data_IF_167213316705
#
_entry.id   IF_167213316705
#
_cell.length_a   1.000
_cell.length_b   1.000
_cell.length_c   1.000
_cell.angle_alpha   90.00
_cell.angle_beta   90.00
_cell.angle_gamma   90.00
#
_symmetry.space_group_name_H-M   'P 1'
#
loop_
_entity.id
_entity.type
_entity.pdbx_description
1 polymer ?
#
# COMPACT_ATOMS: atom_id res chain seq x y z
N UNK A 1 68.10 -32.00 -13.83
CA UNK A 1 67.59 -30.83 -14.38
C UNK A 1 66.07 -30.89 -15.16
N UNK A 2 66.32 -32.76 -15.80
CA UNK A 2 65.07 -32.67 -16.84
C UNK A 2 63.72 -32.73 -15.98
N UNK A 3 64.26 -33.36 -14.21
CA UNK A 3 62.78 -33.94 -13.79
C UNK A 3 62.00 -32.62 -13.11
N UNK A 4 63.07 -32.08 -12.92
CA UNK A 4 62.61 -30.54 -12.32
C UNK A 4 61.44 -29.98 -13.08
N UNK A 5 61.62 -29.66 -14.52
CA UNK A 5 60.91 -29.31 -15.90
C UNK A 5 59.62 -30.02 -15.77
N UNK A 6 59.63 -31.03 -16.08
CA UNK A 6 58.42 -32.20 -15.80
C UNK A 6 57.42 -31.72 -14.55
N UNK A 7 58.12 -31.99 -13.53
CA UNK A 7 56.92 -31.19 -12.53
C UNK A 7 56.58 -29.75 -13.01
N UNK A 8 56.98 -29.13 -13.46
CA UNK A 8 56.72 -28.06 -13.42
C UNK A 8 55.43 -27.56 -14.73
N UNK A 9 55.63 -28.53 -15.60
CA UNK A 9 54.74 -28.33 -16.73
C UNK A 9 53.36 -29.65 -16.52
N UNK A 10 53.59 -30.34 -15.42
CA UNK A 10 52.58 -31.04 -14.98
C UNK A 10 51.86 -30.12 -13.66
N UNK A 11 51.99 -29.00 -13.04
CA UNK A 11 51.78 -28.17 -12.45
C UNK A 11 50.72 -26.99 -12.77
N UNK A 12 51.11 -26.48 -14.35
CA UNK A 12 50.58 -25.82 -15.28
C UNK A 12 49.07 -26.46 -15.76
N UNK A 13 48.91 -27.57 -15.40
CA UNK A 13 48.19 -28.76 -16.42
C UNK A 13 47.10 -28.69 -14.92
N UNK A 14 46.73 -27.85 -14.35
CA UNK A 14 45.75 -27.48 -13.15
C UNK A 14 44.65 -27.28 -14.11
N UNK A 15 44.15 -28.57 -14.77
CA UNK A 15 42.63 -29.08 -15.22
C UNK A 15 41.23 -27.38 -15.37
N UNK A 16 41.80 -27.09 -16.17
CA UNK A 16 40.82 -26.23 -17.29
C UNK A 16 39.49 -27.61 -17.59
N UNK A 17 38.91 -28.29 -16.80
CA UNK A 17 38.09 -29.10 -16.34
C UNK A 17 36.89 -28.98 -17.32
N UNK A 18 37.00 -28.92 -18.31
CA UNK A 18 35.64 -28.73 -19.54
C UNK A 18 33.92 -28.50 -18.95
N UNK A 19 33.48 -27.70 -18.77
CA UNK A 19 31.66 -27.61 -17.90
C UNK A 19 31.33 -28.67 -19.13
N UNK A 20 30.57 -29.39 -18.67
CA UNK A 20 29.62 -30.19 -19.31
C UNK A 20 28.32 -29.18 -20.06
N UNK A 21 27.83 -29.02 -21.41
CA UNK A 21 27.01 -28.26 -21.82
C UNK A 21 25.77 -28.54 -21.45
N UNK A 22 24.97 -29.95 -21.16
CA UNK A 22 24.04 -30.24 -20.91
C UNK A 22 23.88 -30.12 -19.35
N UNK A 23 24.87 -30.48 -18.32
CA UNK A 23 24.70 -30.14 -16.97
C UNK A 23 24.40 -28.57 -16.50
N UNK A 24 25.61 -27.63 -17.55
CA UNK A 24 25.16 -26.33 -17.54
C UNK A 24 23.85 -25.43 -17.65
N UNK A 25 23.58 -26.23 -18.41
CA UNK A 25 21.82 -26.12 -18.88
C UNK A 25 20.83 -26.56 -18.16
N UNK A 26 21.12 -27.59 -17.58
CA UNK A 26 20.24 -28.61 -16.61
C UNK A 26 20.12 -27.28 -15.34
N UNK A 27 21.46 -27.25 -14.64
CA UNK A 27 21.63 -26.23 -13.58
C UNK A 27 21.28 -24.62 -13.48
N UNK A 28 21.16 -24.52 -14.66
CA UNK A 28 20.74 -22.82 -15.20
C UNK A 28 19.22 -22.87 -15.13
N UNK A 29 18.90 -24.38 -15.66
CA UNK A 29 16.70 -24.27 -15.90
C UNK A 29 16.43 -24.41 -14.46
N UNK A 30 17.28 -25.14 -13.60
CA UNK A 30 16.45 -25.35 -12.16
C UNK A 30 16.95 -24.00 -11.03
N UNK A 31 17.70 -23.40 -11.13
CA UNK A 31 18.23 -22.48 -10.39
C UNK A 31 18.08 -20.96 -10.53
N UNK A 32 17.92 -20.69 -12.06
CA UNK A 32 17.96 -19.61 -12.46
C UNK A 32 19.22 -18.58 -12.20
N UNK A 33 20.31 -18.98 -11.95
CA UNK A 33 21.22 -18.14 -12.03
C UNK A 33 21.87 -17.88 -13.14
N UNK A 34 23.13 -17.45 -13.11
CA UNK A 34 23.34 -16.52 -14.68
C UNK A 34 24.58 -18.05 -14.85
N UNK A 35 24.67 -17.92 -16.14
CA UNK A 35 25.54 -18.86 -16.79
C UNK A 35 26.87 -18.76 -16.23
N UNK A 36 27.13 -17.76 -16.38
CA UNK A 36 28.68 -18.04 -15.25
C UNK A 36 28.75 -18.74 -14.33
N UNK A 37 27.35 -18.02 -13.08
CA UNK A 37 27.71 -18.34 -11.82
C UNK A 37 27.52 -19.89 -11.59
N UNK A 38 26.87 -20.97 -12.33
CA UNK A 38 26.35 -21.98 -12.73
C UNK A 38 27.49 -22.51 -13.58
N UNK A 39 28.81 -22.03 -14.29
CA UNK A 39 29.86 -22.86 -14.66
C UNK A 39 30.93 -22.13 -13.98
N UNK A 40 31.03 -21.65 -12.76
CA UNK A 40 32.40 -21.73 -11.89
C UNK A 40 31.62 -22.69 -10.96
N UNK A 41 30.53 -22.71 -10.60
CA UNK A 41 29.49 -24.16 -9.78
C UNK A 41 30.27 -25.21 -9.59
N UNK A 42 29.90 -25.40 -11.31
CA UNK A 42 30.24 -26.74 -11.70
C UNK A 42 32.17 -27.02 -12.09
N UNK A 43 32.44 -26.04 -12.02
CA UNK A 43 33.57 -25.89 -12.01
C UNK A 43 34.41 -26.59 -11.05
N UNK A 44 33.94 -25.73 -9.64
CA UNK A 44 33.97 -26.13 -8.29
C UNK A 44 33.96 -27.43 -7.79
N UNK A 45 32.80 -28.07 -8.13
CA UNK A 45 31.86 -29.21 -7.95
C UNK A 45 32.10 -30.43 -8.65
N UNK A 46 33.32 -30.08 -9.41
CA UNK A 46 33.61 -31.22 -10.42
C UNK A 46 32.08 -31.84 -11.61
N UNK A 47 31.37 -31.26 -12.39
CA UNK A 47 30.65 -31.22 -12.68
C UNK A 47 29.26 -32.21 -12.00
N UNK A 48 29.49 -32.07 -10.78
CA UNK A 48 28.47 -32.66 -9.97
C UNK A 48 27.11 -31.70 -9.46
N UNK A 49 25.70 -31.84 -10.41
CA UNK A 49 25.03 -30.70 -10.32
C UNK A 49 24.36 -30.42 -8.82
N UNK A 50 24.15 -31.57 -7.89
CA UNK A 50 23.46 -31.82 -6.65
C UNK A 50 25.09 -30.66 -5.79
N UNK A 51 25.70 -31.20 -5.56
CA UNK A 51 26.49 -30.41 -4.98
C UNK A 51 26.78 -28.65 -5.96
N UNK A 52 27.02 -28.82 -7.24
CA UNK A 52 26.94 -27.55 -7.51
C UNK A 52 25.68 -26.32 -7.45
N UNK A 53 24.44 -26.78 -6.87
CA UNK A 53 23.27 -26.05 -6.48
C UNK A 53 23.68 -25.98 -5.04
N UNK A 54 24.17 -26.50 -4.38
CA UNK A 54 24.45 -26.06 -3.10
C UNK A 54 25.40 -25.39 -2.85
N UNK A 55 26.52 -25.37 -3.54
CA UNK A 55 27.39 -24.73 -4.32
C UNK A 55 27.14 -22.84 -3.95
N UNK A 56 26.55 -23.13 -5.01
CA UNK A 56 25.39 -21.54 -6.10
C UNK A 56 24.80 -21.54 -4.51
N UNK A 57 24.08 -21.59 -3.90
CA UNK A 57 23.07 -21.15 -3.17
C UNK A 57 24.46 -20.54 -1.81
N UNK A 58 25.31 -21.06 -1.25
CA UNK A 58 26.53 -20.79 -0.47
C UNK A 58 27.11 -19.56 -1.14
N UNK A 59 27.60 -19.61 -2.53
CA UNK A 59 28.36 -18.23 -2.69
C UNK A 59 27.08 -17.25 -2.98
N UNK A 60 25.76 -17.32 -3.31
CA UNK A 60 25.02 -16.67 -3.63
C UNK A 60 24.30 -15.91 -2.36
N UNK A 61 24.66 -16.64 -1.24
CA UNK A 61 24.45 -15.61 -0.06
C UNK A 61 25.97 -15.24 0.13
N UNK A 62 26.67 -15.16 0.04
CA UNK A 62 28.12 -14.38 0.39
C UNK A 62 28.51 -13.29 -0.49
N UNK A 63 27.95 -13.66 -2.05
CA UNK A 63 27.44 -12.75 -2.83
C UNK A 63 26.84 -11.27 -2.86
N UNK A 64 25.33 -11.61 -2.14
CA UNK A 64 24.44 -10.71 -1.94
C UNK A 64 24.60 -10.05 -0.78
N UNK A 65 25.69 -10.76 0.42
CA UNK A 65 26.01 -9.64 1.68
C UNK A 65 26.86 -8.40 0.95
N UNK A 66 27.40 -9.11 0.50
CA UNK A 66 28.73 -8.23 -0.35
C UNK A 66 28.35 -6.92 -0.82
N UNK A 67 27.63 -7.47 -2.00
CA UNK A 67 26.66 -6.79 -2.98
C UNK A 67 25.88 -5.11 -1.93
N UNK A 68 25.02 -5.98 -1.46
CA UNK A 68 23.99 -5.11 -0.36
C UNK A 68 24.59 -3.97 0.12
N UNK A 69 25.87 -4.29 1.32
CA UNK A 69 26.62 -3.69 1.49
C UNK A 69 27.46 -2.38 0.51
N UNK A 70 27.94 -3.16 -0.81
CA UNK A 70 28.29 -1.87 -1.76
C UNK A 70 27.53 -0.75 -2.04
N UNK A 71 26.52 -1.63 -1.89
CA UNK A 71 24.73 -0.50 -2.80
C UNK A 71 24.56 0.35 -1.33
N UNK A 72 24.83 0.34 0.20
CA UNK A 72 24.24 0.79 0.76
C UNK A 72 24.25 2.23 0.43
N UNK A 73 23.27 3.45 1.06
CA UNK A 73 23.29 4.62 0.97
C UNK A 73 22.38 4.91 -0.62
N UNK A 74 22.62 4.31 -1.88
CA UNK A 74 21.84 4.25 -2.69
C UNK A 74 20.28 4.73 -2.42
N UNK A 75 19.86 5.66 -3.47
CA UNK A 75 18.18 5.91 -2.88
C UNK A 75 17.41 4.60 -3.72
N UNK A 76 16.08 4.83 -3.11
CA UNK A 76 15.28 3.92 -3.10
C UNK A 76 13.94 4.49 -2.75
N UNK A 77 14.07 5.03 -4.15
CA UNK A 77 11.73 5.72 -3.99
C UNK A 77 11.09 5.15 -4.76
N UNK A 78 11.56 4.12 -5.66
CA UNK A 78 10.71 2.75 -6.44
C UNK A 78 10.34 1.53 -5.19
N UNK A 79 9.36 0.91 -5.70
CA UNK A 79 8.97 -0.52 -4.78
C UNK A 79 7.40 -0.59 -5.02
N UNK A 80 7.10 -1.32 -3.48
CA UNK A 80 6.06 -1.84 -3.59
C UNK A 80 5.35 -1.36 -2.29
N UNK A 81 4.16 -1.16 -1.92
CA UNK A 81 3.15 -1.22 -0.60
C UNK A 81 2.55 -3.13 -1.11
N UNK A 82 2.31 -4.21 -0.01
CA UNK A 82 1.82 -4.86 0.03
C UNK A 82 0.86 -5.28 1.40
N UNK A 83 0.06 -5.89 1.28
CA UNK A 83 -0.76 -6.04 2.60
C UNK A 83 -1.62 -8.01 2.69
N UNK A 84 -1.39 -8.37 3.36
CA UNK A 84 -2.19 -9.40 3.24
C UNK A 84 -2.75 -9.72 4.88
N UNK A 85 -4.21 -9.83 4.53
CA UNK A 85 -4.86 -9.94 5.63
C UNK A 85 -5.48 -11.80 5.84
N UNK A 86 -5.66 -11.87 6.83
CA UNK A 86 -5.84 -13.55 6.96
C UNK A 86 -6.65 -13.82 8.92
N UNK A 87 -8.08 -13.43 8.40
CA UNK A 87 -8.98 -13.35 9.19
C UNK A 87 -8.70 -12.25 10.36
N UNK A 88 -8.75 -11.59 11.39
CA UNK A 88 -8.57 -10.78 12.56
C UNK A 88 -7.36 -10.37 12.06
N UNK A 89 -5.85 -11.00 11.21
CA UNK A 89 -5.01 -10.37 11.39
C UNK A 89 -4.43 -9.91 10.00
N UNK A 90 -3.88 -8.90 10.38
CA UNK A 90 -3.36 -8.08 8.84
C UNK A 90 -1.75 -7.46 9.00
N UNK A 91 -1.56 -7.17 8.12
CA UNK A 91 -0.05 -6.20 7.62
C UNK A 91 -0.40 -5.85 6.25
N UNK A 92 0.57 -4.50 6.67
CA UNK A 92 0.75 -3.34 4.99
C UNK A 92 1.79 -3.43 5.38
N UNK A 93 2.65 -3.33 4.43
CA UNK A 93 4.56 -3.52 4.27
C UNK A 93 4.81 -2.51 3.25
N UNK A 94 5.65 -2.18 3.31
CA UNK A 94 6.67 -1.40 2.27
C UNK A 94 8.07 -1.77 2.01
N UNK A 95 8.32 -1.96 0.95
CA UNK A 95 9.70 -2.29 0.31
C UNK A 95 9.89 -1.42 -1.07
N UNK A 96 10.88 -1.15 -0.64
CA UNK A 96 11.52 -0.12 -1.82
C UNK A 96 12.77 -0.59 -2.76
N UNK A 97 12.92 -0.40 -3.91
CA UNK A 97 13.94 -0.44 -4.69
C UNK A 97 14.83 0.71 -5.81
N UNK A 98 15.53 0.63 -6.28
CA UNK A 98 16.01 1.68 -7.10
C UNK A 98 15.47 2.18 -8.10
N UNK A 99 14.77 0.98 -8.89
CA UNK A 99 14.33 1.42 -10.18
C UNK A 99 12.79 0.78 -10.19
N UNK A 100 11.58 1.48 -10.63
CA UNK A 100 10.00 0.61 -11.07
C UNK A 100 10.03 -0.57 -11.84
N UNK A 101 11.47 -1.23 -12.74
CA UNK A 101 11.67 -2.34 -13.52
C UNK A 101 11.79 -3.29 -12.91
N UNK A 102 12.72 -3.00 -11.11
CA UNK A 102 12.88 -4.07 -10.19
C UNK A 102 11.53 -4.62 -9.45
N UNK A 103 10.96 -3.37 -9.17
CA UNK A 103 9.46 -3.51 -8.59
C UNK A 103 8.39 -4.18 -9.20
N UNK A 104 8.37 -4.85 -10.41
CA UNK A 104 7.96 -5.48 -11.36
C UNK A 104 7.85 -6.93 -11.64
N UNK A 105 9.16 -7.44 -11.41
CA UNK A 105 10.04 -8.84 -11.70
C UNK A 105 9.40 -9.43 -10.18
N UNK A 106 9.22 -10.73 -11.01
CA UNK A 106 8.67 -11.76 -9.85
C UNK A 106 9.31 -12.36 -8.50
N UNK A 107 10.61 -12.14 -8.54
CA UNK A 107 11.67 -11.91 -7.50
C UNK A 107 11.27 -11.05 -6.69
N UNK A 108 11.52 -9.70 -7.15
CA UNK A 108 11.06 -8.94 -6.22
C UNK A 108 9.80 -8.54 -5.44
N UNK A 109 8.72 -9.21 -6.05
CA UNK A 109 7.40 -9.64 -5.77
C UNK A 109 7.03 -10.47 -5.16
N UNK A 110 7.94 -11.79 -5.31
CA UNK A 110 7.86 -12.74 -4.11
C UNK A 110 9.06 -12.53 -2.89
N UNK A 111 10.20 -11.64 -3.10
CA UNK A 111 10.42 -11.33 -1.40
C UNK A 111 9.34 -10.29 -0.49
N UNK A 112 9.09 -9.23 -1.34
CA UNK A 112 8.03 -8.58 -0.70
C UNK A 112 6.53 -9.26 0.00
N UNK A 113 6.08 -10.79 -0.66
CA UNK A 113 4.98 -11.28 -0.30
C UNK A 113 5.73 -12.04 0.89
N UNK A 114 7.00 -12.46 0.87
CA UNK A 114 7.28 -13.30 2.04
C UNK A 114 7.48 -12.42 3.32
N UNK A 115 7.70 -11.04 2.84
CA UNK A 115 7.75 -10.33 4.16
C UNK A 115 6.70 -10.11 4.68
N UNK A 116 5.30 -9.96 3.56
CA UNK A 116 4.26 -9.70 4.38
C UNK A 116 3.38 -10.42 4.94
N UNK A 117 3.27 -11.48 4.76
CA UNK A 117 3.19 -12.61 5.65
C UNK A 117 4.24 -13.18 6.47
N UNK A 118 5.41 -12.84 6.47
CA UNK A 118 5.96 -12.67 8.50
C UNK A 118 5.75 -12.00 8.67
N UNK A 119 5.04 -10.38 8.61
CA UNK A 119 4.26 -9.71 9.44
C UNK A 119 2.97 -9.87 9.92
N UNK A 120 2.24 -10.63 8.80
CA UNK A 120 1.01 -11.12 8.85
C UNK A 120 1.16 -12.57 10.61
N UNK A 121 2.37 -12.71 10.30
CA UNK A 121 2.28 -14.23 11.28
C UNK A 121 3.00 -13.44 12.38
N UNK A 122 3.72 -12.02 12.59
CA UNK A 122 3.92 -11.69 13.71
C UNK A 122 2.63 -11.15 14.66
N UNK A 123 1.73 -10.32 13.47
CA UNK A 123 0.24 -10.20 13.90
C UNK A 123 -0.35 -11.08 14.72
N UNK A 124 -0.17 -12.44 14.40
CA UNK A 124 -0.86 -13.28 15.51
C UNK A 124 -0.24 -13.92 16.63
N UNK A 125 1.06 -13.31 16.73
CA UNK A 125 1.50 -13.28 18.06
C UNK A 125 1.46 -12.12 18.98
N UNK A 126 1.04 -11.35 18.86
CA UNK A 126 0.78 -9.91 19.26
C UNK A 126 -0.15 -10.59 20.36
N UNK A 127 -0.18 -10.06 21.82
CA UNK A 127 -0.56 -10.61 23.23
C UNK A 127 -2.13 -10.27 22.68
N UNK A 128 -2.82 -11.28 23.64
CA UNK A 128 -4.85 -11.22 23.51
C UNK A 128 -4.92 -9.83 23.79
N UNK A 129 -5.74 -9.26 22.79
CA UNK A 129 -6.40 -7.59 22.94
C UNK A 129 -7.46 -7.31 24.44
N UNK A 130 -6.58 -6.13 24.57
CA UNK A 130 -7.28 -5.11 25.77
C UNK A 130 -8.28 -4.29 25.28
N UNK A 131 -8.34 -3.76 24.08
CA UNK A 131 -9.50 -3.15 23.40
C UNK A 131 -9.54 -3.85 21.93
N UNK A 132 -10.74 -3.56 21.12
CA UNK A 132 -10.99 -4.03 19.81
C UNK A 132 -9.80 -4.12 18.85
N UNK A 133 -9.07 -3.68 18.59
CA UNK A 133 -7.90 -3.51 17.84
C UNK A 133 -6.78 -3.36 18.75
N UNK A 134 -5.57 -3.91 17.76
CA UNK A 134 -4.13 -3.52 18.55
C UNK A 134 -3.31 -3.31 16.91
N UNK A 135 -2.42 -2.35 17.17
CA UNK A 135 -1.60 -1.86 16.05
C UNK A 135 -0.30 -1.93 16.48
N UNK A 136 0.83 -2.26 15.69
CA UNK A 136 2.34 -2.50 16.14
C UNK A 136 2.79 -1.62 14.70
N UNK A 137 3.70 -0.95 14.96
CA UNK A 137 4.73 -0.10 13.49
C UNK A 137 5.90 -0.77 13.80
N UNK A 138 6.46 -1.53 12.89
CA UNK A 138 7.77 -2.04 12.61
C UNK A 138 8.73 -1.18 11.85
N UNK A 139 9.88 -0.64 12.54
CA UNK A 139 10.91 -0.26 11.70
C UNK A 139 11.92 -1.47 11.21
N UNK A 140 12.84 -0.66 10.29
CA UNK A 140 13.96 -1.51 9.16
C UNK A 140 14.57 -2.28 10.59
N UNK A 141 14.61 -2.05 11.42
CA UNK A 141 15.85 -2.87 12.25
C UNK A 141 14.96 -4.26 13.08
N UNK A 142 13.61 -3.67 13.29
CA UNK A 142 12.27 -4.53 13.73
C UNK A 142 12.36 -5.54 12.82
N UNK A 143 11.74 -5.44 11.57
CA UNK A 143 11.49 -6.08 10.44
C UNK A 143 12.27 -6.84 9.71
N UNK A 144 14.24 -6.49 9.79
CA UNK A 144 14.96 -7.34 9.67
C UNK A 144 15.37 -8.19 10.46
N UNK A 145 15.09 -8.49 11.69
CA UNK A 145 14.84 -9.79 12.38
C UNK A 145 13.88 -10.31 12.45
N UNK A 146 12.80 -10.13 11.89
CA UNK A 146 11.92 -11.19 11.63
C UNK A 146 12.17 -12.33 10.42
N UNK A 147 11.53 -13.63 10.69
CA UNK A 147 11.79 -15.18 10.08
C UNK A 147 10.97 -15.22 8.99
N UNK A 148 11.02 -15.60 7.70
CA UNK A 148 10.34 -15.84 6.44
C UNK A 148 10.16 -17.43 6.47
N UNK A 149 9.10 -18.00 5.48
CA UNK A 149 8.71 -19.52 5.57
C UNK A 149 10.14 -20.48 5.41
N UNK A 150 10.75 -19.60 5.06
CA UNK A 150 12.43 -20.80 4.79
C UNK A 150 12.77 -20.94 5.78
N UNK A 151 13.07 -19.83 7.21
CA UNK A 151 13.51 -19.91 8.36
C UNK A 151 15.11 -19.10 7.99
N UNK A 152 14.89 -18.49 6.99
CA UNK A 152 15.91 -16.91 6.92
C UNK A 152 15.85 -16.01 7.68
N UNK A 153 16.60 -14.93 7.95
CA UNK A 153 15.53 -13.57 8.27
C UNK A 153 15.27 -12.66 7.58
N UNK A 154 14.41 -12.16 7.35
CA UNK A 154 14.41 -10.72 6.45
C UNK A 154 15.24 -10.40 5.57
N UNK A 155 16.76 -9.96 6.57
CA UNK A 155 17.77 -9.48 6.03
C UNK A 155 18.27 -10.25 5.38
N UNK A 156 18.80 -11.53 5.61
CA UNK A 156 19.20 -12.37 4.95
C UNK A 156 18.53 -12.36 3.38
N UNK A 157 16.68 -12.51 3.45
CA UNK A 157 16.40 -12.71 2.42
C UNK A 157 16.34 -11.70 1.14
N UNK A 158 16.46 -10.23 1.67
CA UNK A 158 17.17 -8.85 1.45
C UNK A 158 18.34 -9.21 0.15
N UNK A 159 19.28 -9.34 1.27
CA UNK A 159 20.61 -9.34 0.82
C UNK A 159 20.67 -10.28 -0.62
N UNK A 160 20.01 -11.79 -0.58
CA UNK A 160 19.93 -12.71 -1.55
C UNK A 160 19.37 -11.86 -2.71
N UNK A 161 18.20 -11.50 -2.20
CA UNK A 161 17.53 -10.53 -3.26
C UNK A 161 18.05 -9.14 -3.78
N UNK A 162 18.86 -8.78 -3.32
CA UNK A 162 19.79 -7.49 -3.85
C UNK A 162 20.86 -8.52 -4.69
N UNK A 163 21.33 -9.34 -4.19
CA UNK A 163 22.23 -10.18 -5.11
C UNK A 163 21.81 -10.71 -6.04
N UNK A 164 20.51 -10.78 -6.48
CA UNK A 164 19.68 -11.79 -7.97
C UNK A 164 19.41 -10.69 -8.57
N UNK A 165 18.76 -9.00 -7.80
CA UNK A 165 18.19 -8.27 -8.70
C UNK A 165 19.50 -6.94 -9.34
N UNK A 166 20.43 -7.09 -8.56
CA UNK A 166 21.35 -6.42 -9.04
C UNK A 166 21.05 -4.78 -8.23
N UNK A 167 20.16 -4.34 -7.46
CA UNK A 167 19.74 -3.24 -7.19
C UNK A 167 19.94 -3.21 -5.47
N UNK A 168 19.86 -1.97 -4.49
CA UNK A 168 19.69 -1.69 -3.79
C UNK A 168 18.45 -1.79 -3.28
N UNK A 169 17.75 -2.79 -2.08
CA UNK A 169 16.25 -3.13 -1.75
C UNK A 169 16.39 -2.59 -0.46
N UNK A 170 15.40 -1.73 0.15
CA UNK A 170 15.23 -1.41 1.50
C UNK A 170 13.59 -2.12 2.07
N UNK A 171 13.83 -2.69 3.28
CA UNK A 171 12.78 -3.25 4.00
C UNK A 171 12.45 -2.05 4.99
N UNK A 172 11.24 -1.25 4.26
CA UNK A 172 11.22 0.24 4.90
C UNK A 172 10.33 0.31 6.37
N UNK A 173 9.02 0.10 6.49
CA UNK A 173 8.46 -0.06 7.35
C UNK A 173 6.85 -1.20 7.26
N UNK A 174 6.25 -1.47 8.21
CA UNK A 174 5.32 -2.52 8.28
C UNK A 174 4.40 -1.85 9.45
N UNK A 175 2.97 -2.47 9.37
CA UNK A 175 2.23 -2.16 10.36
C UNK A 175 1.43 -3.63 10.48
N UNK A 176 1.73 -4.16 11.65
CA UNK A 176 1.01 -5.63 11.74
C UNK A 176 -0.21 -4.96 12.74
N UNK A 177 -1.54 -5.60 12.22
CA UNK A 177 -2.70 -5.33 13.31
C UNK A 177 -3.36 -6.70 13.28
N UNK A 178 -3.85 -6.41 14.57
CA UNK A 178 -4.45 -7.84 14.93
C UNK A 178 -5.98 -7.29 15.31
N UNK A 179 -7.18 -7.77 15.26
CA UNK A 179 -8.60 -7.34 15.28
C UNK A 179 -9.22 -8.63 16.23
N UNK A 180 -10.04 -7.91 16.83
CA UNK A 180 -11.12 -9.14 17.99
C UNK A 180 -11.65 -9.58 16.85
N UNK A 181 -11.59 -11.13 17.13
CA UNK A 181 -11.99 -12.15 16.35
C UNK A 181 -13.40 -12.44 16.17
N UNK A 182 -14.26 -12.49 15.28
CA UNK A 182 -15.79 -12.56 15.35
C UNK A 182 -16.49 -11.27 15.44
N UNK A 183 -15.48 -9.76 15.88
CA UNK A 183 -16.09 -8.98 15.67
C UNK A 183 -15.37 -7.53 14.85
N UNK A 184 -14.39 -8.02 14.34
CA UNK A 184 -13.60 -6.73 13.71
C UNK A 184 -13.37 -7.74 12.32
N UNK A 185 -13.64 -6.93 11.37
CA UNK A 185 -13.47 -7.19 10.14
C UNK A 185 -12.61 -6.23 9.47
N UNK A 186 -11.70 -6.78 8.87
CA UNK A 186 -10.22 -6.33 8.54
C UNK A 186 -10.44 -5.98 6.59
N UNK A 187 -9.68 -5.01 6.30
CA UNK A 187 -10.15 -4.76 4.61
C UNK A 187 -8.60 -4.64 4.35
N UNK A 188 -8.48 -5.05 3.27
CA UNK A 188 -7.24 -4.17 2.66
C UNK A 188 -7.34 -4.33 0.80
N UNK A 189 -6.87 -3.03 0.44
CA UNK A 189 -6.50 -2.88 -1.20
C UNK A 189 -5.52 -2.05 -1.24
N UNK A 190 -4.96 -2.15 -2.65
CA UNK A 190 -3.35 -1.77 -2.98
C UNK A 190 -3.91 -1.34 -4.77
N UNK A 191 -3.73 0.09 -4.80
CA UNK A 191 -3.29 0.92 -6.25
C UNK A 191 -2.04 0.97 -6.30
N UNK A 192 -2.25 1.06 -7.89
CA UNK A 192 -2.73 0.19 -8.81
C UNK A 192 -2.61 -1.30 -8.79
N UNK A 193 -3.33 -2.17 -8.80
CA UNK A 193 -3.39 -3.47 -8.59
C UNK A 193 -2.93 -4.74 -9.37
N UNK A 194 -1.52 -5.17 -9.24
CA UNK A 194 -0.72 -5.60 -10.37
C UNK A 194 -1.48 -7.14 -9.78
N UNK A 195 -3.02 -7.42 -10.34
CA UNK A 195 -3.44 -8.89 -10.44
C UNK A 195 -2.96 -9.45 -11.74
N UNK A 196 -2.15 -10.63 -11.64
CA UNK A 196 -1.27 -11.38 -12.52
C UNK A 196 -2.39 -12.82 -13.41
N UNK A 197 -4.03 -11.81 -13.27
CA UNK A 197 -5.09 -13.03 -13.21
C UNK A 197 -5.36 -13.62 -12.09
N UNK A 198 -4.93 -13.89 -10.83
CA UNK A 198 -5.27 -14.74 -9.99
C UNK A 198 -6.59 -14.03 -9.23
N UNK A 199 -7.21 -15.30 -8.80
CA UNK A 199 -8.34 -15.05 -7.97
C UNK A 199 -8.46 -14.75 -6.28
N UNK A 200 -6.98 -14.53 -6.37
CA UNK A 200 -6.31 -14.30 -4.83
C UNK A 200 -6.75 -13.26 -4.20
N UNK A 201 -7.42 -12.88 -3.35
CA UNK A 201 -7.32 -11.24 -2.88
C UNK A 201 -6.13 -11.26 -1.84
N UNK A 202 -5.77 -12.12 -1.31
CA UNK A 202 -4.49 -11.47 -0.87
C UNK A 202 -3.04 -12.75 -0.72
N UNK A 203 -1.74 -12.19 -0.69
CA UNK A 203 -1.41 -10.58 -0.48
C UNK A 203 -1.98 -9.53 -1.72
N UNK A 204 -2.20 -8.71 -1.73
CA UNK A 204 -2.36 -7.93 -2.56
C UNK A 204 -1.31 -6.57 -3.03
N UNK A 205 -0.78 -6.15 -4.39
CA UNK A 205 0.21 -5.22 -4.20
C UNK A 205 -0.14 -4.07 -4.71
N UNK A 206 0.85 -2.62 -4.55
CA UNK A 206 0.21 -1.79 -5.63
C UNK A 206 1.38 -0.59 -5.23
N UNK A 207 1.55 0.65 -5.50
CA UNK A 207 1.69 1.72 -5.19
C UNK A 207 1.55 2.38 -4.07
N UNK A 208 -0.11 2.46 -3.42
CA UNK A 208 -0.72 2.92 -2.89
C UNK A 208 -1.20 1.59 -1.93
N UNK A 209 -1.34 1.60 -0.82
CA UNK A 209 -2.30 0.58 -0.20
C UNK A 209 -2.98 1.31 1.19
N UNK A 210 -4.38 0.93 1.77
CA UNK A 210 -4.99 1.18 2.84
C UNK A 210 -5.21 -0.19 3.53
N UNK A 211 -5.25 -0.20 4.48
CA UNK A 211 -5.76 -1.30 5.49
C UNK A 211 -6.98 -0.30 6.39
N UNK A 212 -7.98 -0.99 6.57
CA UNK A 212 -9.36 -0.14 7.30
C UNK A 212 -9.80 -1.45 8.18
N UNK A 213 -10.09 -1.13 9.30
CA UNK A 213 -10.26 -2.01 10.35
C UNK A 213 -12.09 -1.39 10.76
N UNK A 214 -13.03 -2.60 10.58
CA UNK A 214 -14.64 -2.11 10.60
C UNK A 214 -15.25 -3.28 11.38
N UNK A 215 -16.64 -2.67 12.13
CA UNK A 215 -17.41 -3.53 12.13
C UNK A 215 -18.46 -3.30 11.81
N UNK A 216 -19.66 -4.56 11.55
CA UNK A 216 -20.84 -4.12 11.60
C UNK A 216 -21.46 -4.36 12.80
N UNK A 217 -22.67 -3.41 12.74
CA UNK A 217 -23.90 -3.14 14.17
C UNK A 217 -24.78 -3.38 13.90
N UNK A 218 -25.12 -3.65 12.58
CA UNK A 218 -26.52 -4.01 12.62
C UNK A 218 -27.25 -5.64 13.15
N UNK A 219 -28.09 -5.32 13.09
CA UNK A 219 -29.19 -6.90 13.96
C UNK A 219 -29.24 -7.32 13.03
N UNK A 220 -28.94 -7.42 11.53
CA UNK A 220 -29.03 -8.03 10.25
C UNK A 220 -27.96 -7.92 9.71
N UNK A 221 -26.96 -8.86 10.09
CA UNK A 221 -25.62 -8.59 8.85
C UNK A 221 -25.88 -8.69 7.37
N UNK A 222 -25.35 -7.68 6.99
CA UNK A 222 -24.95 -7.44 5.81
C UNK A 222 -24.32 -8.88 5.20
N UNK A 223 -24.43 -9.29 3.81
CA UNK A 223 -23.61 -11.17 3.09
C UNK A 223 -22.32 -11.00 3.18
N UNK A 224 -21.85 -12.05 3.40
CA UNK A 224 -20.26 -11.75 3.76
C UNK A 224 -19.34 -10.93 2.24
N UNK A 225 -20.12 -11.35 1.41
CA UNK A 225 -19.72 -10.52 -0.23
C UNK A 225 -20.01 -8.78 -0.59
N UNK A 226 -21.35 -8.40 0.27
CA UNK A 226 -21.48 -6.84 0.27
C UNK A 226 -20.55 -6.28 1.57
N UNK A 227 -20.15 -7.11 2.46
CA UNK A 227 -19.39 -6.46 3.69
C UNK A 227 -17.83 -6.56 3.19
N UNK A 228 -17.57 -7.37 2.44
CA UNK A 228 -16.20 -7.32 1.41
C UNK A 228 -15.72 -6.28 0.66
N UNK A 229 -17.24 -6.10 -0.11
CA UNK A 229 -17.18 -4.89 -1.21
C UNK A 229 -17.06 -3.89 -0.44
N UNK A 230 -17.91 -3.32 0.79
CA UNK A 230 -18.16 -2.44 1.38
C UNK A 230 -16.61 -2.04 2.21
N UNK A 231 -15.79 -2.60 2.98
CA UNK A 231 -14.41 -2.90 3.39
C UNK A 231 -13.75 -2.80 1.92
N UNK A 232 -13.81 -2.87 0.50
CA UNK A 232 -12.98 -2.86 -0.41
C UNK A 232 -13.08 -1.53 -0.47
N UNK A 233 -14.52 -0.90 -0.76
CA UNK A 233 -14.74 0.46 -0.94
C UNK A 233 -14.03 1.69 -0.15
N UNK A 234 -14.50 1.60 1.03
CA UNK A 234 -13.67 2.27 2.40
C UNK A 234 -12.48 2.07 2.37
N UNK A 235 -11.72 1.16 1.98
CA UNK A 235 -9.89 1.13 1.89
C UNK A 235 -9.58 1.92 -0.02
N UNK A 236 -10.46 2.05 -0.96
CA UNK A 236 -10.14 3.13 -1.95
C UNK A 236 -10.34 4.65 -1.57
N UNK A 237 -11.18 4.60 -0.83
CA UNK A 237 -11.51 5.77 -0.22
C UNK A 237 -10.65 6.44 0.45
N UNK A 238 -9.91 5.66 1.75
CA UNK A 238 -9.23 6.34 1.96
C UNK A 238 -7.86 6.32 0.96
N UNK A 239 -7.26 5.49 0.15
CA UNK A 239 -6.27 5.50 -0.61
C UNK A 239 -6.72 6.96 -1.62
N UNK A 240 -7.52 7.08 -2.15
CA UNK A 240 -7.74 8.55 -3.16
C UNK A 240 -8.02 9.71 -2.35
N UNK A 241 -8.66 9.81 -1.16
CA UNK A 241 -8.61 11.32 -0.44
C UNK A 241 -7.97 11.35 0.56
N UNK A 242 -6.82 10.19 1.19
CA UNK A 242 -6.13 10.31 2.07
C UNK A 242 -6.44 11.26 3.57
N UNK A 243 -7.39 10.86 4.10
CA UNK A 243 -8.03 11.40 5.19
C UNK A 243 -6.57 11.02 6.43
N UNK A 244 -6.59 11.94 7.08
CA UNK A 244 -5.82 12.25 8.31
C UNK A 244 -6.22 11.72 9.99
N UNK A 245 -7.74 11.78 9.99
CA UNK A 245 -8.53 10.92 10.56
C UNK A 245 -10.02 10.67 10.62
N UNK A 246 -10.46 9.45 11.17
CA UNK A 246 -12.07 9.20 11.19
C UNK A 246 -13.39 10.45 11.23
N UNK A 247 -12.95 10.88 12.38
CA UNK A 247 -13.75 11.76 12.94
C UNK A 247 -15.31 10.88 13.53
N UNK A 248 -15.93 11.91 14.13
CA UNK A 248 -16.82 11.11 14.90
C UNK A 248 -18.08 11.17 14.46
N UNK A 249 -18.72 9.81 14.57
CA UNK A 249 -20.13 9.83 13.84
C UNK A 249 -21.32 11.29 14.22
N UNK A 250 -21.22 11.43 14.98
CA UNK A 250 -22.01 12.03 15.85
C UNK A 250 -22.34 13.48 15.87
N UNK A 251 -20.67 13.78 15.40
CA UNK A 251 -20.28 15.24 14.93
C UNK A 251 -21.07 15.23 13.56
N UNK A 252 -20.61 14.12 12.69
CA UNK A 252 -21.08 14.10 11.24
C UNK A 252 -22.50 14.58 11.11
N UNK A 253 -23.00 13.69 12.05
CA UNK A 253 -24.82 13.82 11.67
C UNK A 253 -25.41 14.97 12.20
N UNK A 254 -24.85 15.71 13.06
CA UNK A 254 -24.71 17.52 13.62
C UNK A 254 -24.63 18.01 11.97
N UNK A 255 -23.42 17.73 12.00
CA UNK A 255 -22.96 18.68 10.45
C UNK A 255 -24.24 18.51 9.71
N UNK A 256 -24.47 16.99 8.71
CA UNK A 256 -25.41 17.13 8.05
C UNK A 256 -26.43 17.82 8.50
N UNK A 257 -27.43 17.70 9.53
CA UNK A 257 -28.71 18.68 10.09
C UNK A 257 -28.63 19.56 9.58
N UNK A 258 -27.17 20.64 9.96
CA UNK A 258 -27.35 21.68 9.98
C UNK A 258 -26.81 22.15 8.30
N UNK A 259 -26.05 21.41 7.43
CA UNK A 259 -26.30 21.77 6.39
C UNK A 259 -27.61 21.29 5.54
N UNK A 260 -28.47 20.56 5.78
CA UNK A 260 -29.83 20.30 5.63
C UNK A 260 -30.21 21.68 5.75
N UNK A 261 -30.01 22.34 6.96
CA UNK A 261 -30.90 23.47 7.11
C UNK A 261 -30.46 24.69 6.87
N UNK A 262 -29.34 24.57 6.41
CA UNK A 262 -29.02 25.95 5.58
C UNK A 262 -29.52 25.83 3.86
N UNK A 263 -29.54 25.04 3.77
CA UNK A 263 -29.60 24.79 2.26
C UNK A 263 -31.20 25.19 1.73
N UNK A 264 -32.20 24.44 3.09
CA UNK A 264 -33.82 24.87 3.18
C UNK A 264 -34.00 26.30 3.49
N UNK A 265 -32.83 27.43 4.05
CA UNK A 265 -33.52 28.34 4.45
C UNK A 265 -32.94 29.42 3.02
N UNK A 266 -31.19 28.50 2.60
CA UNK A 266 -31.29 29.13 1.39
C UNK A 266 -32.71 29.16 0.13
N UNK A 267 -32.90 27.64 0.09
CA UNK A 267 -34.16 27.67 -0.65
C UNK A 267 -35.08 28.67 -0.47
N UNK A 268 -35.49 29.12 0.46
CA UNK A 268 -36.65 29.52 1.08
C UNK A 268 -36.44 30.92 0.97
N UNK A 269 -35.35 31.33 0.79
CA UNK A 269 -34.96 33.06 0.36
C UNK A 269 -35.21 33.10 -0.79
N UNK A 270 -34.53 32.25 -1.77
CA UNK A 270 -34.39 32.50 -3.19
C UNK A 270 -36.14 31.90 -3.42
N UNK A 271 -37.05 31.47 -3.16
CA UNK A 271 -38.93 31.27 -3.68
C UNK A 271 -38.94 32.39 -3.24
N UNK A 272 -38.35 33.18 -2.12
CA UNK A 272 -38.94 34.43 -1.91
C UNK A 272 -38.68 35.79 -2.60
N UNK A 273 -37.30 35.59 -2.78
CA UNK A 273 -36.68 36.76 -3.99
C UNK A 273 -37.45 36.55 -5.85
N UNK A 274 -37.87 35.34 -6.00
CA UNK A 274 -38.44 35.09 -7.36
C UNK A 274 -39.64 35.26 -7.07
N UNK A 275 -40.72 35.49 -5.92
CA UNK A 275 -41.92 35.68 -5.67
C UNK A 275 -42.05 37.45 -5.70
N UNK A 276 -41.01 38.01 -5.42
CA UNK A 276 -40.83 39.23 -5.02
C UNK A 276 -40.72 40.39 -6.55
N UNK A 277 -39.95 39.25 -7.15
CA UNK A 277 -39.47 39.65 -9.01
C UNK A 277 -40.74 39.58 -9.73
N UNK A 278 -41.39 38.14 -9.24
CA UNK A 278 -43.00 38.18 -10.16
C UNK A 278 -43.36 39.23 -9.60
N UNK A 279 -43.60 39.74 -8.39
CA UNK A 279 -44.56 40.84 -8.21
C UNK A 279 -44.31 42.22 -8.50
N UNK A 280 -43.18 42.52 -9.29
CA UNK A 280 -42.55 43.89 -9.44
C UNK A 280 -43.01 43.47 -11.20
N UNK A 281 -42.86 42.54 -11.61
CA UNK A 281 -43.19 42.77 -13.13
C UNK A 281 -44.42 42.82 -13.85
N UNK A 282 -44.93 43.60 -13.51
CA UNK A 282 -46.62 44.10 -14.02
C UNK A 282 -46.66 45.26 -14.31
N UNK A 283 -47.14 45.25 -15.79
CA UNK A 283 -46.91 46.37 -16.38
C UNK A 283 -48.01 47.30 -16.26
N UNK A 284 -47.83 48.54 -15.52
CA UNK A 284 -48.42 49.71 -16.13
C UNK A 284 -47.79 50.39 -17.38
N UNK A 285 -48.67 50.37 -18.56
CA UNK A 285 -48.48 50.85 -19.84
C UNK A 285 -48.47 52.75 -19.62
N UNK A 286 -47.43 53.49 -19.73
CA UNK A 286 -47.44 54.60 -20.62
C UNK A 286 -46.18 55.04 -20.65
N UNK A 287 -45.72 55.57 -22.00
CA UNK A 287 -45.12 56.30 -22.74
C UNK A 287 -44.13 57.12 -22.15
N UNK A 288 -43.07 57.04 -22.92
CA UNK A 288 -42.16 57.99 -23.42
C UNK A 288 -41.10 57.88 -22.13
N UNK A 289 -39.38 58.03 -23.45
CA UNK A 289 -38.42 57.24 -23.53
C UNK A 289 -37.43 58.97 -22.66
N UNK A 290 -37.05 58.33 -21.52
CA UNK A 290 -35.47 59.27 -21.56
C UNK A 290 -34.50 58.32 -20.56
N UNK A 291 -33.33 58.11 -20.65
CA UNK A 291 -31.93 58.58 -20.31
C UNK A 291 -31.93 58.37 -18.82
N UNK A 292 -30.87 57.62 -18.51
CA UNK A 292 -30.01 57.67 -17.20
C UNK A 292 -29.36 56.07 -16.90
N UNK A 293 -28.04 56.36 -16.77
CA UNK A 293 -27.38 55.38 -16.61
C UNK A 293 -27.05 54.64 -15.24
N UNK A 294 -28.05 53.58 -14.50
CA UNK A 294 -26.69 53.47 -13.10
C UNK A 294 -26.87 51.93 -13.31
N UNK A 295 -25.44 51.65 -12.90
CA UNK A 295 -25.07 50.07 -12.70
C UNK A 295 -25.80 49.74 -11.46
N UNK A 296 -25.83 48.36 -11.75
CA UNK A 296 -26.31 47.78 -9.79
C UNK A 296 -25.06 47.46 -9.25
N UNK A 297 -24.89 48.22 -8.11
CA UNK A 297 -23.74 48.02 -7.56
C UNK A 297 -24.25 46.40 -6.85
N UNK A 298 -22.68 46.02 -6.89
CA UNK A 298 -22.84 43.87 -6.50
C UNK A 298 -22.97 44.43 -5.21
N UNK A 299 -23.54 44.30 -4.49
CA UNK A 299 -23.34 43.95 -2.98
C UNK A 299 -22.91 42.50 -2.87
N UNK A 300 -21.04 43.19 -2.93
CA UNK A 300 -20.19 42.02 -2.21
C UNK A 300 -20.96 41.45 -0.67
N UNK A 301 -21.25 40.43 -0.87
CA UNK A 301 -21.63 39.61 0.31
C UNK A 301 -19.74 39.13 0.71
N UNK A 302 -19.49 39.59 1.96
CA UNK A 302 -18.47 38.94 2.23
C UNK A 302 -18.13 37.57 2.34
N UNK A 303 -17.41 37.29 1.58
CA UNK A 303 -17.08 35.67 1.98
C UNK A 303 -15.22 35.60 3.17
N UNK A 304 -15.83 35.84 4.15
CA UNK A 304 -14.50 34.94 4.83
C UNK A 304 -15.39 34.78 6.33
N UNK A 305 -15.54 33.43 6.83
CA UNK A 305 -14.55 32.37 6.89
C UNK A 305 -14.37 30.79 6.80
N UNK A 306 -15.07 30.42 5.52
CA UNK A 306 -15.82 29.16 4.91
C UNK A 306 -14.01 28.01 4.93
N UNK A 307 -13.35 28.93 3.97
CA UNK A 307 -12.17 27.86 3.52
C UNK A 307 -11.48 26.83 4.72
N UNK A 308 -11.28 27.87 6.20
CA UNK A 308 -10.60 26.79 6.99
C UNK A 308 -11.17 25.66 7.31
N UNK A 309 -12.38 25.52 7.61
CA UNK A 309 -13.37 24.74 8.00
C UNK A 309 -13.68 23.78 6.82
N UNK A 310 -13.94 24.10 6.14
CA UNK A 310 -14.08 23.31 4.79
C UNK A 310 -12.45 21.80 4.53
N UNK A 311 -11.43 22.47 4.67
CA UNK A 311 -10.27 22.04 4.66
C UNK A 311 -10.04 20.83 5.84
N UNK A 312 -10.67 21.26 6.94
CA UNK A 312 -10.83 20.52 8.25
C UNK A 312 -11.07 19.24 8.22
N UNK A 313 -12.52 19.69 8.20
CA UNK A 313 -13.76 18.57 7.20
C UNK A 313 -12.81 17.49 6.51
N UNK A 314 -12.68 17.72 5.15
CA UNK A 314 -12.09 17.00 3.97
C UNK A 314 -10.73 16.10 4.58
N UNK A 315 -10.24 16.29 6.05
CA UNK A 315 -9.16 15.76 6.78
C UNK A 315 -9.84 14.71 7.57
N UNK A 316 -11.13 14.79 7.64
CA UNK A 316 -11.80 13.26 8.32
C UNK A 316 -12.42 12.49 7.03
N UNK A 317 -12.50 11.45 7.84
CA UNK A 317 -12.81 10.31 6.83
C UNK A 317 -14.31 10.28 6.32
N UNK A 318 -15.25 10.60 7.37
CA UNK A 318 -16.61 10.89 7.58
C UNK A 318 -17.63 11.68 7.01
N UNK A 319 -15.78 12.94 6.72
CA UNK A 319 -17.20 14.20 5.98
C UNK A 319 -16.76 14.09 4.72
N UNK A 320 -15.86 13.45 4.30
CA UNK A 320 -15.40 13.56 2.90
C UNK A 320 -16.88 12.71 2.33
N UNK A 321 -16.67 13.47 0.66
CA UNK A 321 -17.80 13.03 -0.81
C UNK A 321 -16.87 11.37 -0.77
N UNK A 322 -18.41 10.77 -0.55
CA UNK A 322 -17.52 9.00 -0.98
C UNK A 322 -17.67 8.58 -2.83
N UNK A 323 -16.02 7.96 -3.28
CA UNK A 323 -15.71 8.39 -4.08
C UNK A 323 -16.34 7.31 -5.09
N UNK A 324 -17.22 6.02 -4.38
CA UNK A 324 -18.21 5.65 -5.14
C UNK A 324 -19.50 6.42 -5.89
N UNK A 325 -20.18 6.91 -4.81
CA UNK A 325 -21.00 7.85 -5.47
C UNK A 325 -21.10 9.15 -4.83
N UNK A 326 -21.03 10.07 -5.37
CA UNK A 326 -20.08 11.47 -4.58
C UNK A 326 -21.71 12.62 -4.30
N UNK A 327 -22.61 11.64 -4.26
CA UNK A 327 -23.88 12.75 -3.80
C UNK A 327 -24.42 11.90 -2.21
N UNK A 328 -23.44 11.25 -1.64
CA UNK A 328 -23.46 11.04 -0.40
C UNK A 328 -22.06 11.30 0.75
N UNK A 329 -22.03 11.56 1.70
CA UNK A 329 -20.65 11.46 2.59
C UNK A 329 -20.46 10.18 2.57
N UNK A 330 -18.93 9.91 3.17
CA UNK A 330 -19.19 8.87 3.99
C UNK A 330 -19.29 7.98 5.16
N UNK A 331 -19.55 9.53 5.99
CA UNK A 331 -20.39 9.37 7.53
C UNK A 331 -22.13 8.99 7.14
N UNK A 332 -22.49 9.27 5.98
CA UNK A 332 -23.76 8.84 5.55
C UNK A 332 -23.70 7.40 5.46
N UNK A 333 -22.59 6.88 4.24
CA UNK A 333 -22.72 5.23 4.25
C UNK A 333 -22.52 4.87 5.64
N UNK A 334 -22.08 5.12 6.50
CA UNK A 334 -21.64 4.41 7.72
C UNK A 334 -23.00 4.09 8.66
N UNK A 335 -23.72 5.24 8.87
CA UNK A 335 -25.03 5.71 9.43
C UNK A 335 -25.69 4.34 8.73
N UNK A 336 -26.16 4.50 7.27
CA UNK A 336 -26.88 4.00 6.63
C UNK A 336 -26.56 2.27 6.93
N UNK A 337 -25.34 2.16 6.77
CA UNK A 337 -24.57 0.14 6.58
C UNK A 337 -24.70 0.20 7.87
N UNK A 338 -24.72 0.52 8.92
CA UNK A 338 -25.00 0.82 10.28
C UNK A 338 -23.28 -0.31 10.48
N UNK A 339 -22.13 0.30 10.20
CA UNK A 339 -20.82 0.42 10.24
C UNK A 339 -20.08 0.69 11.25
N UNK A 340 -19.17 0.59 12.10
CA UNK A 340 -18.44 1.72 12.93
C UNK A 340 -16.88 1.32 12.45
N UNK A 341 -16.11 2.30 10.98
CA UNK A 341 -15.09 2.21 11.54
C UNK A 341 -13.76 2.56 12.84
N UNK A 342 -13.34 1.51 12.52
CA UNK A 342 -12.30 1.39 13.83
C UNK A 342 -10.96 2.45 13.83
N UNK A 343 -10.88 2.33 12.33
CA UNK A 343 -8.96 2.52 12.37
C UNK A 343 -8.96 2.38 10.62
N UNK A 344 -8.06 2.97 10.45
CA UNK A 344 -7.47 2.87 9.28
C UNK A 344 -5.67 2.83 8.67
N UNK A 345 -5.52 2.68 8.08
CA UNK A 345 -3.62 2.84 7.81
C UNK A 345 -2.96 2.96 6.13
N UNK A 346 -3.15 4.08 5.50
CA UNK A 346 -2.54 3.96 4.10
C UNK A 346 -1.12 4.08 4.09
N UNK A 347 -0.57 3.75 3.27
CA UNK A 347 0.80 4.28 3.15
C UNK A 347 1.04 4.29 1.04
N UNK A 348 1.77 5.22 1.19
CA UNK A 348 2.18 5.71 -0.43
C UNK A 348 3.96 5.44 -0.38
N UNK A 349 3.89 4.53 -1.61
CA UNK A 349 5.41 4.21 -1.54
C UNK A 349 6.31 5.55 -1.96
N UNK A 350 7.68 5.39 -0.99
CA UNK A 350 8.32 6.69 -1.31
C UNK A 350 8.11 7.56 -0.52
N UNK A 351 7.05 7.82 -0.22
CA UNK A 351 6.10 8.81 0.81
C UNK A 351 7.28 9.08 1.69
N UNK A 352 7.50 10.21 2.30
CA UNK A 352 8.53 10.89 3.48
C UNK A 352 7.56 10.46 4.98
N UNK A 353 8.43 9.72 5.42
CA UNK A 353 7.97 9.77 7.44
C UNK A 353 7.94 10.87 7.77
N UNK A 354 8.78 11.95 7.61
CA UNK A 354 9.40 12.29 8.80
C UNK A 354 7.97 13.74 9.66
N UNK A 355 6.79 13.47 8.73
CA UNK A 355 5.60 14.40 9.31
C UNK A 355 4.92 13.75 10.80
N UNK A 356 5.36 12.57 10.97
CA UNK A 356 4.41 12.58 11.93
C UNK A 356 5.32 12.09 13.38
N UNK A 357 6.71 12.14 13.76
CA UNK A 357 7.34 12.21 15.43
C UNK A 357 6.86 13.22 16.23
#
# INVERSE_FOLDING_TARGET
MFAQVLTRCLQTCASLRAVEKTALMELRKKTGYTFSNCKKALEATDNDIKKAEKWLADEAKKHGWAKSAQMQGRETKQGLIAINVDGPFAALAEVNCETDFVSRTTEFQNFVEQLVRSCTSHAKKLPSLETSIMKVRLGTKELEKLRIKDGHTVEEARALAVGKLGEQLAVRRALCLRGEAGTTLLAGYCHPQNNNGESKKYPCFGRYGALVAYRDLGDSPLSEEEMEELGRHLCQQVVALNPKSIGLLDDYLLFEREEEKRMKEKEAKQAEADKKKESEEKPEVSQAAQDSTAAPEEEEQEEQPHAEEEDEDESRLLFQDYVVDPNIKVGRLVAESRIDIMDFERFACGESTEKNE
#
